data_IF_174733716001
#
_entry.id   IF_174733716001
#
_cell.length_a   1.000
_cell.length_b   1.000
_cell.length_c   1.000
_cell.angle_alpha   90.00
_cell.angle_beta   90.00
_cell.angle_gamma   90.00
#
_symmetry.space_group_name_H-M   'P 1'
#
loop_
_entity.id
_entity.type
_entity.pdbx_description
1 polymer ?
#
# COMPACT_ATOMS: atom_id res chain seq x y z
N UNK A 1 -18.96 9.19 12.50
CA UNK A 1 -18.83 8.02 13.10
C UNK A 1 -17.97 7.29 12.27
N UNK A 2 -16.59 6.36 12.40
CA UNK A 2 -15.57 5.93 12.13
C UNK A 2 -16.01 4.96 11.19
N UNK A 3 -15.57 4.49 9.95
CA UNK A 3 -16.44 3.64 9.52
C UNK A 3 -15.01 2.07 8.26
N UNK A 4 -15.08 1.66 8.45
CA UNK A 4 -14.35 0.52 7.33
C UNK A 4 -15.08 0.26 6.38
N UNK A 5 -14.59 0.69 4.95
CA UNK A 5 -15.62 0.26 3.99
C UNK A 5 -14.86 -0.70 3.24
N UNK A 6 -14.55 -1.56 2.75
CA UNK A 6 -14.58 -2.82 1.54
C UNK A 6 -15.14 -2.63 0.78
N UNK A 7 -14.80 -1.95 -0.62
CA UNK A 7 -15.17 -2.23 -1.66
C UNK A 7 -14.06 -3.26 -2.88
N UNK A 8 -15.21 -4.14 -2.56
CA UNK A 8 -14.81 -5.35 -3.60
C UNK A 8 -14.84 -5.40 -4.93
N UNK A 9 -13.82 -5.76 -5.65
CA UNK A 9 -13.51 -5.93 -7.39
C UNK A 9 -12.78 -7.09 -7.51
N UNK A 10 -12.85 -7.84 -8.60
CA UNK A 10 -12.11 -9.09 -8.91
C UNK A 10 -10.75 -8.89 -8.67
N UNK A 11 -10.43 -10.20 -7.77
CA UNK A 11 -9.04 -10.42 -7.05
C UNK A 11 -8.76 -9.21 -6.21
N UNK A 12 -9.24 -7.89 -5.83
CA UNK A 12 -8.66 -7.10 -5.12
C UNK A 12 -9.89 -6.39 -4.51
N UNK A 13 -9.83 -6.31 -2.84
CA UNK A 13 -10.23 -5.43 -1.96
C UNK A 13 -9.91 -4.19 -2.00
N UNK A 14 -10.47 -2.88 -2.00
CA UNK A 14 -10.05 -1.58 -1.56
C UNK A 14 -10.94 -1.03 -0.25
N UNK A 15 -9.95 -0.86 0.78
CA UNK A 15 -10.00 -0.83 1.81
C UNK A 15 -9.85 0.39 2.23
N UNK A 16 -11.24 1.26 2.40
CA UNK A 16 -10.79 2.40 3.14
C UNK A 16 -11.65 2.81 4.79
N UNK A 17 -10.61 3.66 5.46
CA UNK A 17 -10.95 4.09 6.37
C UNK A 17 -11.42 5.21 6.59
N UNK A 18 -13.08 5.64 6.88
CA UNK A 18 -13.34 7.18 6.58
C UNK A 18 -14.06 7.54 7.73
N UNK A 19 -13.40 8.79 8.60
CA UNK A 19 -13.61 9.66 9.48
C UNK A 19 -15.16 10.42 9.01
N UNK A 20 -15.97 10.93 9.04
CA UNK A 20 -16.98 11.65 8.08
C UNK A 20 -16.56 11.63 6.91
N UNK A 21 -15.88 12.70 6.30
CA UNK A 21 -15.44 13.35 5.08
C UNK A 21 -14.22 12.69 4.67
N UNK A 22 -13.34 12.52 5.75
CA UNK A 22 -11.84 12.28 5.89
C UNK A 22 -11.39 10.89 5.58
N UNK A 23 -10.46 10.59 4.49
CA UNK A 23 -10.24 9.79 4.33
C UNK A 23 -9.19 9.53 5.30
N UNK A 24 -8.58 8.45 6.48
CA UNK A 24 -8.03 8.49 7.34
C UNK A 24 -7.12 7.24 7.09
N UNK A 25 -7.36 6.20 6.65
CA UNK A 25 -6.40 4.95 6.05
C UNK A 25 -6.76 4.58 5.22
N UNK A 26 -6.11 3.57 3.98
CA UNK A 26 -6.33 3.05 2.57
C UNK A 26 -4.93 1.89 2.41
N UNK A 27 -5.55 1.11 2.33
CA UNK A 27 -5.91 -0.18 1.72
C UNK A 27 -5.76 -1.53 0.66
N UNK A 28 -4.67 -2.05 -0.09
CA UNK A 28 -5.31 -2.72 -1.09
C UNK A 28 -5.39 -4.27 -0.17
N UNK A 29 -6.34 -5.51 -0.70
CA UNK A 29 -6.24 -6.91 0.05
C UNK A 29 -5.95 -7.59 -1.36
N UNK A 30 -5.41 -8.48 -1.96
CA UNK A 30 -5.18 -9.07 -2.77
C UNK A 30 -5.08 -10.52 -2.29
N UNK A 31 -6.13 -11.24 -1.71
CA UNK A 31 -6.60 -12.85 -1.86
C UNK A 31 -5.78 -13.41 -2.77
N UNK A 32 -5.88 -13.43 -3.64
CA UNK A 32 -5.15 -14.53 -4.90
C UNK A 32 -3.71 -13.76 -5.01
N UNK A 33 -3.12 -13.06 -4.63
CA UNK A 33 -1.55 -13.02 -4.88
C UNK A 33 -1.47 -11.84 -3.05
N UNK A 34 -1.25 -12.80 -1.63
CA UNK A 34 -1.11 -12.23 -0.68
C UNK A 34 0.37 -11.36 -0.49
N UNK A 35 0.83 -10.49 0.00
CA UNK A 35 1.83 -9.55 -0.11
C UNK A 35 3.05 -10.63 1.20
N UNK A 36 2.58 -11.58 1.83
CA UNK A 36 3.16 -12.39 2.76
C UNK A 36 3.61 -11.43 4.14
N UNK A 37 3.09 -10.64 4.64
CA UNK A 37 3.80 -9.51 5.42
C UNK A 37 3.18 -10.07 7.01
N UNK A 38 4.03 -10.15 7.66
CA UNK A 38 3.64 -10.84 8.77
C UNK A 38 3.54 -12.09 9.17
N UNK A 39 3.41 -12.70 7.72
CA UNK A 39 3.76 -14.58 7.44
C UNK A 39 4.63 -15.11 8.27
N UNK A 40 4.59 -16.23 9.15
CA UNK A 40 5.12 -16.83 10.10
C UNK A 40 5.73 -17.99 9.31
N UNK A 41 7.21 -18.51 9.14
CA UNK A 41 7.31 -19.49 8.20
C UNK A 41 8.76 -20.21 9.58
N UNK A 42 8.85 -21.52 8.76
CA UNK A 42 9.55 -22.23 9.18
C UNK A 42 11.57 -21.64 7.68
N UNK A 43 12.03 -21.45 8.10
CA UNK A 43 13.06 -21.54 7.13
C UNK A 43 14.23 -22.05 7.01
N UNK A 44 15.05 -22.42 5.58
CA UNK A 44 16.48 -23.13 6.02
C UNK A 44 17.62 -21.91 5.56
N UNK A 45 18.32 -21.91 6.52
CA UNK A 45 19.74 -20.91 5.96
C UNK A 45 20.39 -21.76 5.15
N UNK A 46 20.38 -21.03 4.01
CA UNK A 46 21.35 -21.12 2.41
C UNK A 46 22.79 -20.64 2.24
N UNK A 47 22.94 -19.12 3.04
CA UNK A 47 23.88 -18.39 2.78
C UNK A 47 24.09 -17.73 3.96
N UNK A 48 24.87 -17.88 5.16
CA UNK A 48 25.46 -16.63 5.94
C UNK A 48 26.51 -15.43 5.43
N UNK A 49 25.97 -14.33 5.89
CA UNK A 49 26.00 -12.88 5.55
C UNK A 49 26.66 -12.48 6.72
N UNK A 50 27.69 -12.47 7.16
CA UNK A 50 28.42 -11.61 8.42
C UNK A 50 28.53 -10.11 7.62
N UNK A 51 28.93 -9.80 6.35
CA UNK A 51 29.11 -8.35 6.04
C UNK A 51 27.56 -7.82 6.10
N UNK A 52 26.14 -8.59 6.29
CA UNK A 52 25.20 -7.48 6.14
C UNK A 52 24.56 -8.14 7.59
N UNK A 53 25.01 -8.60 8.58
CA UNK A 53 24.13 -9.12 9.68
C UNK A 53 22.85 -10.01 9.23
N UNK A 54 23.14 -10.62 8.45
CA UNK A 54 21.93 -11.60 8.00
C UNK A 54 22.33 -12.95 7.29
N UNK A 55 21.47 -13.46 6.80
CA UNK A 55 21.72 -14.67 5.84
C UNK A 55 20.18 -15.04 5.08
N UNK A 56 20.80 -15.37 3.72
CA UNK A 56 19.94 -16.39 2.57
C UNK A 56 19.72 -17.39 3.26
N UNK A 57 17.91 -17.19 3.21
CA UNK A 57 17.10 -18.17 3.20
C UNK A 57 16.14 -18.55 2.40
N UNK A 58 16.28 -19.97 2.24
CA UNK A 58 14.65 -20.59 1.38
C UNK A 58 13.65 -20.68 2.17
N UNK A 59 12.45 -20.41 1.72
CA UNK A 59 10.89 -20.58 2.01
C UNK A 59 10.24 -21.46 1.58
N UNK A 60 9.02 -21.93 1.71
CA UNK A 60 8.66 -23.48 1.65
C UNK A 60 7.92 -23.34 0.18
N UNK A 61 7.87 -22.28 -0.62
CA UNK A 61 7.36 -22.28 -2.18
C UNK A 61 8.88 -22.41 -3.21
N UNK A 62 10.00 -22.79 -2.15
CA UNK A 62 11.50 -22.67 -2.72
C UNK A 62 12.47 -20.93 -3.52
N UNK A 63 10.74 -20.03 -2.93
CA UNK A 63 11.13 -18.87 -2.67
C UNK A 63 12.53 -18.40 -1.73
N UNK A 64 13.26 -17.24 -2.53
CA UNK A 64 14.64 -16.59 -1.75
C UNK A 64 14.35 -15.88 -0.43
N UNK A 65 14.58 -15.46 0.36
CA UNK A 65 14.36 -14.83 1.27
C UNK A 65 15.91 -14.04 2.42
N UNK A 66 15.58 -12.74 2.81
CA UNK A 66 16.87 -12.67 3.99
C UNK A 66 16.08 -12.59 5.57
N UNK A 67 17.46 -13.16 6.20
CA UNK A 67 17.00 -13.29 7.40
C UNK A 67 17.83 -12.47 8.44
N UNK A 68 17.31 -12.03 8.82
CA UNK A 68 18.53 -10.85 9.66
C UNK A 68 19.24 -11.67 11.12
N UNK A 69 20.27 -10.74 11.71
CA UNK A 69 21.15 -12.15 12.41
C UNK A 69 22.13 -12.90 11.76
N UNK A 70 22.69 -13.17 12.79
CA UNK A 70 23.82 -14.20 12.38
C UNK A 70 23.06 -15.75 12.69
N UNK A 71 23.29 -17.05 11.81
CA UNK A 71 22.42 -18.09 11.91
C UNK A 71 24.16 -18.52 10.74
N UNK A 72 24.07 -20.41 11.36
CA UNK A 72 24.74 -20.96 10.61
C UNK A 72 24.08 -21.93 9.79
N UNK A 73 24.48 -22.02 8.33
CA UNK A 73 24.16 -22.35 7.21
C UNK A 73 23.59 -23.99 7.56
N UNK A 74 22.42 -24.34 6.55
CA UNK A 74 21.83 -25.46 7.08
C UNK A 74 20.87 -25.79 7.88
N UNK A 75 20.49 -24.36 9.01
CA UNK A 75 19.72 -24.72 10.33
C UNK A 75 18.54 -23.77 9.86
N UNK A 76 17.60 -24.43 10.45
CA UNK A 76 16.33 -23.84 10.16
C UNK A 76 15.75 -23.24 11.49
N UNK A 77 15.06 -22.39 11.13
CA UNK A 77 14.28 -21.27 12.04
C UNK A 77 13.27 -20.41 11.90
N UNK A 78 12.24 -20.62 12.91
CA UNK A 78 11.05 -20.14 12.90
C UNK A 78 11.34 -18.46 12.88
N UNK A 79 10.82 -17.64 11.65
CA UNK A 79 10.97 -16.69 11.27
C UNK A 79 9.52 -15.54 10.82
N UNK A 80 9.78 -14.44 11.14
CA UNK A 80 8.42 -13.96 10.48
C UNK A 80 8.45 -12.53 9.51
N UNK A 81 8.14 -12.65 8.43
CA UNK A 81 8.16 -11.56 7.24
C UNK A 81 7.94 -10.15 7.86
N UNK A 82 8.98 -9.84 7.97
CA UNK A 82 9.08 -8.09 8.39
C UNK A 82 8.97 -7.04 7.38
N UNK A 83 9.23 -7.54 6.10
CA UNK A 83 8.74 -6.73 4.70
C UNK A 83 8.65 -8.14 3.77
N UNK A 84 7.55 -7.03 3.27
CA UNK A 84 7.11 -8.25 1.74
C UNK A 84 8.17 -8.43 0.49
N UNK A 85 8.16 -9.25 -0.40
CA UNK A 85 9.06 -9.36 -1.37
C UNK A 85 8.48 -8.26 -2.09
N UNK A 86 9.69 -7.40 -2.45
CA UNK A 86 8.98 -6.01 -3.50
C UNK A 86 10.62 -5.84 -4.42
N UNK A 87 10.56 -5.33 -5.47
CA UNK A 87 11.17 -5.17 -6.29
C UNK A 87 12.58 -5.93 -7.18
N UNK A 88 11.61 -7.43 -7.27
CA UNK A 88 12.64 -8.37 -7.98
C UNK A 88 13.37 -9.51 -6.40
N UNK A 89 13.15 -9.25 -5.27
CA UNK A 89 13.96 -8.88 -4.37
C UNK A 89 12.95 -10.27 -3.40
N UNK A 90 13.25 -11.06 -2.53
CA UNK A 90 12.77 -11.54 -1.73
C UNK A 90 12.21 -11.17 -0.43
N UNK A 91 11.52 -11.73 0.29
CA UNK A 91 11.25 -10.74 1.70
C UNK A 91 12.10 -10.54 2.81
N UNK A 92 12.05 -9.69 3.64
CA UNK A 92 13.17 -9.62 4.71
C UNK A 92 11.99 -10.55 6.12
N UNK A 93 13.09 -11.11 6.16
CA UNK A 93 12.05 -12.04 7.86
C UNK A 93 13.49 -11.61 9.10
N UNK A 94 12.69 -11.26 9.95
CA UNK A 94 13.29 -11.70 11.61
C UNK A 94 13.10 -12.67 12.14
N UNK A 95 14.21 -13.58 12.85
CA UNK A 95 13.84 -14.62 13.48
C UNK A 95 12.90 -14.36 14.95
N UNK A 96 12.03 -15.29 15.03
CA UNK A 96 11.11 -15.23 16.16
C UNK A 96 11.40 -16.41 17.37
N UNK A 97 10.94 -16.70 18.58
CA UNK A 97 10.90 -17.40 19.52
C UNK A 97 9.80 -18.44 18.63
N UNK A 98 10.15 -19.96 18.90
CA UNK A 98 9.27 -21.17 18.50
C UNK A 98 10.12 -21.97 17.92
N UNK A 99 9.32 -23.28 17.91
CA UNK A 99 10.29 -24.39 17.33
C UNK A 99 9.77 -24.44 15.67
N UNK A 100 11.42 -24.68 15.08
CA UNK A 100 11.29 -25.05 13.91
C UNK A 100 10.41 -26.31 13.44
N UNK A 101 9.72 -26.06 11.97
CA UNK A 101 9.27 -27.36 11.51
C UNK A 101 10.73 -28.41 11.00
N UNK A 102 10.19 -29.82 10.62
CA UNK A 102 10.93 -30.14 9.96
C UNK A 102 11.83 -29.60 8.60
N UNK A 103 11.05 -28.94 7.86
CA UNK A 103 11.39 -28.27 6.80
C UNK A 103 10.73 -27.38 6.72
N UNK A 104 11.17 -26.40 5.79
CA UNK A 104 10.75 -25.18 4.97
C UNK A 104 8.91 -24.92 4.76
N UNK A 105 8.78 -23.75 5.35
CA UNK A 105 7.46 -24.43 5.37
C UNK A 105 6.53 -22.72 5.90
N UNK A 106 5.12 -22.58 5.85
CA UNK A 106 4.30 -21.73 5.84
C UNK A 106 3.96 -22.01 7.25
N UNK A 107 3.87 -21.55 8.74
CA UNK A 107 3.55 -22.70 9.26
C UNK A 107 2.33 -21.36 9.82
N UNK A 108 1.85 -20.31 9.70
CA UNK A 108 0.80 -19.07 9.71
C UNK A 108 1.01 -18.43 9.07
N UNK A 109 -0.47 -17.92 8.29
CA UNK A 109 0.11 -16.08 7.75
C UNK A 109 -0.32 -15.17 8.10
N UNK A 110 0.18 -14.28 8.03
CA UNK A 110 0.01 -13.15 8.48
C UNK A 110 -1.45 -12.29 8.54
N UNK A 111 -1.13 -11.19 9.09
CA UNK A 111 -2.61 -10.55 9.01
C UNK A 111 -2.88 -10.06 7.81
N UNK A 112 -4.36 -10.08 7.00
CA UNK A 112 -4.63 -9.41 6.44
C UNK A 112 -4.69 -7.59 6.47
N UNK A 113 -4.51 -6.95 5.64
CA UNK A 113 -4.65 -5.51 5.71
C UNK A 113 -5.97 -5.06 6.42
N UNK A 114 -6.60 -5.73 6.25
CA UNK A 114 -8.43 -5.53 6.97
C UNK A 114 -8.68 -5.84 8.14
N UNK A 115 -7.60 -6.99 8.41
CA UNK A 115 -7.64 -7.08 10.08
C UNK A 115 -6.44 -6.30 10.72
N UNK A 116 -5.19 -5.74 10.06
CA UNK A 116 -5.15 -4.31 10.01
C UNK A 116 -5.30 -3.74 10.75
N UNK A 117 -6.67 -3.00 9.68
CA UNK A 117 -6.86 -1.63 9.99
C UNK A 117 -8.39 -2.31 10.95
N UNK A 118 -8.96 -2.91 11.00
CA UNK A 118 -10.14 -3.26 12.40
C UNK A 118 -9.56 -3.29 13.95
N UNK A 119 -7.70 -3.89 13.73
CA UNK A 119 -7.25 -4.09 14.98
C UNK A 119 -7.00 -2.68 15.15
N UNK A 120 -6.51 -1.42 14.22
CA UNK A 120 -6.54 0.00 14.60
C UNK A 120 -7.33 0.62 14.89
N UNK A 121 -8.80 0.15 14.56
CA UNK A 121 -9.65 1.07 14.70
C UNK A 121 -11.17 -0.08 15.27
N UNK A 122 -10.86 -0.45 16.24
CA UNK A 122 -11.82 -1.60 16.66
C UNK A 122 -12.99 -1.60 17.06
N UNK A 123 -13.72 -0.05 16.71
CA UNK A 123 -14.99 0.47 17.54
C UNK A 123 -15.38 0.89 15.64
N UNK A 124 -15.19 0.80 15.10
CA UNK A 124 -15.58 1.37 13.53
C UNK A 124 -16.02 -0.13 12.69
N UNK A 125 -17.51 0.29 12.35
CA UNK A 125 -18.38 -1.11 11.83
C UNK A 125 -17.67 -0.98 10.56
N UNK A 126 -17.63 -2.40 9.86
CA UNK A 126 -17.23 -2.53 8.65
C UNK A 126 -18.00 -3.12 7.48
N UNK A 127 -18.16 -2.32 6.74
CA UNK A 127 -19.01 -2.04 5.11
C UNK A 127 -18.33 -2.79 4.44
N UNK A 128 -19.20 -3.90 3.71
CA UNK A 128 -18.71 -4.50 2.76
C UNK A 128 -19.88 -4.70 1.83
N UNK A 129 -19.44 -4.71 0.21
CA UNK A 129 -20.36 -5.02 -0.77
C UNK A 129 -20.64 -6.23 -1.50
N UNK A 130 -19.23 -7.18 -0.69
CA UNK A 130 -19.08 -8.77 -1.52
C UNK A 130 -19.62 -9.85 -0.26
N UNK A 131 -20.78 -10.41 -0.64
CA UNK A 131 -21.06 -11.55 -0.05
C UNK A 131 -20.00 -12.63 0.05
N UNK A 132 -19.63 -12.86 -0.78
CA UNK A 132 -18.43 -14.29 -0.43
C UNK A 132 -17.09 -13.62 0.12
N UNK A 133 -16.75 -12.63 -0.13
CA UNK A 133 -15.55 -11.76 0.68
C UNK A 133 -16.10 -11.78 1.94
N UNK A 134 -17.34 -11.08 2.17
CA UNK A 134 -17.62 -11.19 3.84
C UNK A 134 -17.95 -12.71 4.62
N UNK A 135 -18.44 -13.71 4.09
CA UNK A 135 -18.35 -14.98 4.30
C UNK A 135 -16.79 -15.44 4.97
N UNK A 136 -15.90 -14.94 4.17
CA UNK A 136 -14.59 -15.45 4.41
C UNK A 136 -13.93 -14.72 5.44
N UNK A 137 -14.23 -13.64 6.12
CA UNK A 137 -13.88 -12.81 6.92
C UNK A 137 -13.76 -13.55 8.05
N UNK A 138 -12.25 -13.58 9.46
CA UNK A 138 -12.45 -14.34 10.24
C UNK A 138 -13.59 -14.34 11.45
N UNK A 139 -13.83 -14.88 12.37
CA UNK A 139 -15.11 -15.35 13.20
C UNK A 139 -15.18 -13.61 14.06
N UNK A 140 -13.73 -13.21 14.39
CA UNK A 140 -13.50 -12.11 15.41
C UNK A 140 -13.81 -10.68 14.67
N UNK A 141 -14.34 -10.87 13.10
CA UNK A 141 -14.64 -9.63 12.47
C UNK A 141 -16.22 -9.69 12.48
N UNK A 142 -16.94 -10.85 12.42
CA UNK A 142 -18.22 -11.03 12.16
C UNK A 142 -19.34 -10.36 12.75
N UNK A 143 -19.07 -9.49 13.90
CA UNK A 143 -19.72 -8.78 14.69
C UNK A 143 -19.89 -7.52 14.60
N UNK A 144 -18.94 -6.97 13.89
CA UNK A 144 -18.98 -5.63 13.05
C UNK A 144 -19.18 -5.37 11.73
N UNK A 145 -19.01 -6.36 10.70
CA UNK A 145 -19.55 -6.51 10.03
C UNK A 145 -21.01 -6.45 9.16
N UNK A 146 -20.99 -5.29 8.59
CA UNK A 146 -22.46 -5.14 7.78
C UNK A 146 -22.39 -5.07 6.33
N UNK A 147 -23.24 -5.96 5.42
CA UNK A 147 -23.22 -6.10 4.46
C UNK A 147 -24.23 -5.05 3.79
N UNK A 148 -23.56 -4.35 2.23
CA UNK A 148 -24.27 -2.77 1.76
C UNK A 148 -24.59 -3.01 0.55
N UNK A 149 -24.69 -2.48 -0.47
CA UNK A 149 -24.59 -2.86 -1.78
C UNK A 149 -23.82 -2.34 -2.63
N UNK A 150 -23.14 -0.95 -1.70
CA UNK A 150 -22.05 -0.49 -2.41
C UNK A 150 -21.44 0.25 -1.21
N UNK A 151 -19.98 -0.22 -1.39
CA UNK A 151 -18.95 -0.05 0.37
C UNK A 151 -18.07 1.45 -0.09
N UNK A 152 -17.93 1.85 -1.48
CA UNK A 152 -17.99 3.48 -1.08
C UNK A 152 -18.91 3.51 -2.23
N UNK A 153 -18.71 5.19 -1.62
CA UNK A 153 -19.76 5.90 -2.30
C UNK A 153 -18.92 7.05 -3.26
N UNK A 154 -19.69 7.59 -3.94
CA UNK A 154 -18.64 8.14 -4.78
C UNK A 154 -18.04 9.50 -4.18
N UNK A 155 -18.16 10.10 -3.58
CA UNK A 155 -17.24 10.76 -2.19
C UNK A 155 -15.87 9.96 -2.14
N UNK A 156 -15.98 8.89 -1.73
CA UNK A 156 -15.13 7.90 -1.13
C UNK A 156 -13.91 7.37 -2.56
N UNK A 157 -15.09 7.25 -3.43
CA UNK A 157 -13.83 6.51 -4.41
C UNK A 157 -13.07 7.48 -5.08
N UNK A 158 -13.75 9.27 -5.31
CA UNK A 158 -12.96 9.92 -5.81
C UNK A 158 -11.74 10.35 -4.95
N UNK A 159 -12.22 10.28 -3.34
CA UNK A 159 -10.46 10.47 -2.33
C UNK A 159 -9.62 9.35 -2.81
N UNK A 160 -9.73 7.96 -3.01
CA UNK A 160 -9.55 6.63 -2.81
C UNK A 160 -8.56 6.87 -4.13
N UNK A 161 -9.04 7.27 -5.21
CA UNK A 161 -8.73 7.55 -6.42
C UNK A 161 -7.59 8.68 -6.88
N UNK A 162 -7.94 9.63 -6.42
CA UNK A 162 -6.78 10.71 -6.24
C UNK A 162 -5.40 10.91 -5.39
N UNK A 163 -5.63 9.73 -4.52
CA UNK A 163 -4.51 8.88 -4.30
C UNK A 163 -2.97 8.48 -5.21
N UNK A 164 -3.49 8.29 -6.53
CA UNK A 164 -3.39 7.95 -7.34
C UNK A 164 -2.56 9.18 -7.99
N UNK A 165 -2.88 10.30 -7.66
CA UNK A 165 -2.27 11.32 -7.97
C UNK A 165 -0.98 12.01 -7.56
N UNK A 166 0.13 12.23 -7.89
CA UNK A 166 1.73 12.79 -7.29
C UNK A 166 1.25 13.79 -6.41
N UNK A 167 -0.08 14.49 -6.61
CA UNK A 167 0.16 16.08 -6.04
C UNK A 167 -1.43 15.48 -4.77
N UNK A 168 -1.42 16.22 -3.89
CA UNK A 168 -2.87 16.88 -2.28
C UNK A 168 -2.52 17.90 -2.50
N UNK A 169 -3.82 18.52 -1.99
CA UNK A 169 -4.13 19.58 -1.29
C UNK A 169 -3.77 19.41 0.11
N UNK A 170 -3.12 20.03 0.90
CA UNK A 170 -3.37 19.99 2.20
C UNK A 170 -3.56 21.36 3.11
N UNK A 171 -4.22 20.91 4.49
CA UNK A 171 -4.26 21.99 5.56
C UNK A 171 -3.45 23.19 5.11
N UNK A 172 -3.83 24.37 5.56
CA UNK A 172 -2.93 25.41 5.20
C UNK A 172 -2.71 26.36 3.90
N UNK A 173 -3.76 25.42 3.03
CA UNK A 173 -3.87 25.77 1.63
C UNK A 173 -2.16 26.08 1.23
N UNK A 174 -1.40 24.73 1.49
CA UNK A 174 -0.61 23.90 0.21
C UNK A 174 -0.60 22.94 -0.07
N UNK A 175 -0.21 23.23 -1.20
CA UNK A 175 0.40 21.48 -1.77
C UNK A 175 1.26 21.25 -2.16
N UNK A 176 1.02 19.38 -1.40
CA UNK A 176 2.41 18.31 -1.47
C UNK A 176 2.82 18.19 -3.11
N UNK A 177 3.59 17.99 -3.92
CA UNK A 177 3.77 16.73 -5.06
C UNK A 177 5.14 15.83 -4.19
N UNK A 178 4.54 14.61 -4.57
CA UNK A 178 5.58 13.57 -4.18
C UNK A 178 5.53 12.90 -5.34
N UNK A 179 7.40 12.75 -5.04
CA UNK A 179 8.29 12.19 -6.43
C UNK A 179 9.20 11.16 -5.76
N UNK A 180 8.37 9.82 -6.05
CA UNK A 180 9.25 8.32 -5.74
C UNK A 180 10.25 8.64 -7.05
N UNK A 181 11.79 8.21 -6.15
CA UNK A 181 12.75 7.94 -6.79
C UNK A 181 12.95 6.79 -6.39
N UNK A 182 14.09 5.88 -7.09
CA UNK A 182 15.12 4.41 -6.97
C UNK A 182 15.21 4.65 -5.05
N UNK A 183 15.61 5.97 -4.72
CA UNK A 183 16.88 5.88 -3.64
C UNK A 183 15.90 6.20 -2.14
N UNK A 184 14.70 7.54 -2.60
CA UNK A 184 14.55 8.34 -1.50
C UNK A 184 13.30 9.02 -2.11
N UNK A 185 12.04 9.40 -1.64
CA UNK A 185 10.85 9.96 -1.73
C UNK A 185 11.47 11.65 -1.26
N UNK A 186 10.88 12.30 -2.50
CA UNK A 186 11.05 13.95 -2.41
C UNK A 186 9.99 13.93 -2.76
N UNK A 187 9.61 15.13 -0.92
CA UNK A 187 8.26 15.87 -0.89
C UNK A 187 8.24 17.06 -1.39
N UNK A 188 7.60 17.58 -2.47
CA UNK A 188 7.90 19.05 -2.96
C UNK A 188 6.54 20.45 -1.74
N UNK A 189 6.83 21.22 -0.86
CA UNK A 189 5.57 21.94 -0.45
C UNK A 189 5.71 23.42 -1.11
N UNK A 190 4.25 23.73 -2.31
CA UNK A 190 3.91 24.96 -2.46
C UNK A 190 2.70 25.68 -2.01
N UNK A 191 2.59 26.81 -2.62
CA UNK A 191 1.30 27.69 -1.96
C UNK A 191 1.10 28.30 -3.19
N UNK A 192 -0.28 27.47 -4.12
CA UNK A 192 -0.73 27.28 -5.46
C UNK A 192 -1.59 29.10 -5.65
N UNK A 193 -1.76 29.84 -4.31
CA UNK A 193 -1.86 31.13 -4.82
C UNK A 193 -0.85 32.04 -5.15
N UNK A 194 -0.97 32.84 -6.38
CA UNK A 194 -0.07 33.98 -6.40
C UNK A 194 0.06 35.54 -6.16
N UNK A 195 -1.35 35.69 -5.97
CA UNK A 195 -1.50 37.10 -5.92
C UNK A 195 -1.08 37.60 -4.02
N UNK A 196 -1.61 36.43 -3.25
CA UNK A 196 -1.57 36.64 -1.74
C UNK A 196 -0.21 37.14 -1.34
N UNK A 197 -0.14 38.77 -1.49
CA UNK A 197 1.49 39.29 -1.01
C UNK A 197 2.40 38.19 -0.04
N UNK A 198 3.59 37.92 -0.80
CA UNK A 198 4.70 37.19 -0.16
C UNK A 198 4.19 37.05 1.26
N UNK A 199 3.44 35.88 1.92
CA UNK A 199 2.93 35.52 3.23
C UNK A 199 4.20 36.04 4.43
N UNK A 200 3.81 36.82 5.14
CA UNK A 200 4.89 37.42 6.17
C UNK A 200 5.42 35.95 6.78
N UNK A 201 6.51 36.27 6.85
CA UNK A 201 7.54 34.72 7.10
C UNK A 201 7.05 33.80 8.47
N UNK A 202 6.26 34.65 9.74
CA UNK A 202 5.03 34.07 10.03
C UNK A 202 4.34 33.53 10.05
N UNK A 203 3.85 33.85 9.07
CA UNK A 203 2.20 33.62 8.45
C UNK A 203 3.14 31.58 7.43
N UNK A 204 4.29 31.94 7.07
CA UNK A 204 4.90 31.33 6.02
C UNK A 204 4.77 29.57 6.75
N UNK A 205 5.19 30.11 8.28
CA UNK A 205 5.80 28.80 9.26
C UNK A 205 4.37 28.32 9.60
N UNK A 206 3.61 29.44 9.83
CA UNK A 206 2.23 28.74 10.42
C UNK A 206 1.53 28.21 9.47
N UNK A 207 1.28 28.20 8.55
CA UNK A 207 0.84 27.54 7.18
C UNK A 207 1.54 25.91 7.11
N UNK A 208 3.19 25.94 6.73
CA UNK A 208 3.00 24.69 6.69
C UNK A 208 2.80 24.08 7.90
N UNK A 209 2.94 24.42 9.37
CA UNK A 209 2.38 23.57 10.74
C UNK A 209 1.14 23.59 10.40
N UNK A 210 0.32 24.40 9.53
CA UNK A 210 -0.98 23.56 9.40
C UNK A 210 -0.93 22.46 8.69
N UNK A 211 -0.02 22.36 7.86
CA UNK A 211 -0.46 21.22 6.78
C UNK A 211 0.62 20.12 7.32
N UNK A 212 1.25 20.11 8.21
CA UNK A 212 2.05 18.98 8.25
C UNK A 212 1.11 17.90 8.66
N UNK A 213 0.21 17.70 9.39
CA UNK A 213 -1.04 16.61 10.06
C UNK A 213 -1.85 15.87 8.57
N UNK A 214 -2.07 16.34 7.54
CA UNK A 214 -2.23 16.25 6.03
C UNK A 214 -1.39 15.88 5.67
N UNK A 215 0.21 16.32 5.32
CA UNK A 215 1.28 15.13 4.83
C UNK A 215 1.40 13.96 5.48
N UNK A 216 1.37 13.91 6.52
CA UNK A 216 1.65 12.78 7.43
C UNK A 216 0.60 11.84 7.07
N UNK A 217 -0.74 12.04 7.02
CA UNK A 217 -1.52 11.29 6.50
C UNK A 217 -1.37 10.87 5.09
N UNK A 218 -1.07 11.52 4.09
CA UNK A 218 -0.85 11.72 2.82
C UNK A 218 0.29 10.68 2.45
N UNK A 219 1.40 10.54 3.37
CA UNK A 219 2.53 9.88 3.29
C UNK A 219 2.07 8.07 3.85
N UNK A 220 1.12 8.06 4.92
CA UNK A 220 0.88 7.27 5.38
C UNK A 220 -0.42 6.52 4.50
N UNK A 221 -1.14 7.16 3.79
CA UNK A 221 -2.21 6.56 2.82
C UNK A 221 -1.89 6.00 1.44
N UNK A 222 -0.53 6.49 0.82
CA UNK A 222 0.32 6.32 -0.11
C UNK A 222 1.51 5.42 0.59
N UNK A 223 1.77 4.84 1.65
CA UNK A 223 2.14 3.92 2.42
C UNK A 223 4.01 4.23 2.05
N UNK A 224 3.98 5.44 1.70
CA UNK A 224 5.72 5.83 1.32
C UNK A 224 6.69 5.83 2.82
N UNK A 225 7.33 4.82 2.28
CA UNK A 225 8.87 4.60 3.01
C UNK A 225 9.93 4.64 2.48
N UNK A 226 11.22 4.57 3.57
CA UNK A 226 12.73 4.50 3.19
C UNK A 226 12.48 6.06 3.83
N UNK A 227 14.00 6.35 2.88
CA UNK A 227 13.94 7.92 3.39
C UNK A 227 13.32 8.85 2.52
N UNK A 228 12.67 9.66 2.97
CA UNK A 228 11.81 10.98 2.73
C UNK A 228 12.42 12.51 3.13
N UNK A 229 12.30 13.02 2.02
CA UNK A 229 12.97 14.45 2.26
C UNK A 229 11.45 15.65 2.00
N UNK A 230 11.76 16.37 2.88
CA UNK A 230 10.44 17.44 2.60
C UNK A 230 10.97 18.80 2.30
N UNK A 231 10.33 19.02 1.29
CA UNK A 231 10.73 20.96 1.02
C UNK A 231 10.07 21.62 1.35
N UNK A 232 10.43 22.70 2.78
CA UNK A 232 8.97 23.30 3.11
C UNK A 232 8.45 24.89 2.21
N UNK A 233 7.55 24.86 2.02
CA UNK A 233 7.37 26.47 0.71
C UNK A 233 7.79 27.29 1.75
N UNK A 234 8.25 28.10 1.14
CA UNK A 234 8.82 29.52 1.36
C UNK A 234 9.57 30.53 2.41
N UNK A 235 9.94 28.52 3.56
CA UNK A 235 10.79 29.40 4.45
C UNK A 235 11.85 29.31 4.31
N UNK A 236 12.74 30.30 4.52
CA UNK A 236 14.34 30.35 4.97
C UNK A 236 14.91 29.02 5.94
N UNK A 237 16.08 28.21 5.21
CA UNK A 237 16.50 27.07 6.14
C UNK A 237 16.79 27.49 7.68
N UNK A 238 17.05 28.49 7.66
CA UNK A 238 17.59 28.51 9.50
C UNK A 238 16.14 28.06 10.20
N UNK A 239 15.09 28.54 9.88
CA UNK A 239 13.28 28.95 10.65
C UNK A 239 12.91 27.65 10.12
N UNK A 240 13.36 26.18 9.74
CA UNK A 240 12.98 25.02 9.32
C UNK A 240 12.92 24.28 10.96
N UNK A 241 14.02 24.32 11.10
CA UNK A 241 14.10 23.52 12.51
C UNK A 241 12.27 23.96 13.10
N UNK A 242 11.83 24.73 13.35
CA UNK A 242 10.32 25.36 14.15
C UNK A 242 9.38 24.10 13.40
N UNK A 243 9.34 23.58 12.25
CA UNK A 243 8.41 22.76 11.74
C UNK A 243 8.77 20.71 12.77
N UNK A 244 9.96 21.10 13.36
CA UNK A 244 10.53 19.34 13.36
C UNK A 244 9.41 19.10 14.81
N UNK A 245 8.83 19.97 15.62
CA UNK A 245 8.08 19.47 16.30
C UNK A 245 6.75 18.26 16.29
N UNK A 246 5.95 19.56 15.18
CA UNK A 246 4.89 19.08 14.75
C UNK A 246 4.72 18.01 13.75
N UNK A 247 5.99 18.26 13.47
CA UNK A 247 6.02 16.80 11.79
C UNK A 247 6.20 15.30 13.39
N UNK A 248 7.37 15.50 14.46
CA UNK A 248 7.48 14.33 15.26
C UNK A 248 6.43 14.21 15.58
N UNK A 249 4.96 15.64 16.46
CA UNK A 249 3.85 15.03 16.70
C UNK A 249 3.04 14.33 15.92
N UNK A 250 3.28 14.87 14.68
CA UNK A 250 2.02 14.28 13.60
C UNK A 250 2.00 12.53 13.35
N UNK A 251 3.87 12.14 13.34
CA UNK A 251 4.08 10.89 12.74
C UNK A 251 4.02 10.09 14.48
N UNK A 252 4.10 10.62 15.31
CA UNK A 252 3.65 10.02 16.75
C UNK A 252 3.00 8.37 16.80
N UNK A 253 1.65 8.49 15.87
CA UNK A 253 0.54 7.41 15.77
C UNK A 253 0.98 6.05 14.36
N UNK A 254 1.74 6.89 13.77
CA UNK A 254 2.12 5.99 12.57
C UNK A 254 2.55 4.61 13.07
N UNK A 255 2.14 3.70 12.65
CA UNK A 255 2.19 2.28 13.11
C UNK A 255 3.80 1.53 12.60
N UNK A 256 4.33 2.63 11.94
CA UNK A 256 5.60 2.68 11.27
C UNK A 256 6.66 2.90 12.31
N UNK A 257 6.34 4.00 13.06
CA UNK A 257 7.58 4.36 13.59
C UNK A 257 8.41 5.02 13.12
N UNK A 258 7.98 5.85 12.27
CA UNK A 258 8.91 6.88 11.52
C UNK A 258 9.64 7.57 12.42
N UNK A 259 11.11 8.59 12.22
CA UNK A 259 11.63 8.71 12.45
C UNK A 259 12.26 10.45 12.07
N UNK A 260 12.12 11.32 12.44
CA UNK A 260 12.53 12.81 12.27
C UNK A 260 13.96 12.76 12.42
N UNK A 261 14.89 12.90 11.08
CA UNK A 261 16.14 13.04 11.55
C UNK A 261 16.42 14.47 11.84
N UNK A 262 16.25 15.57 11.03
CA UNK A 262 16.07 16.87 11.31
C UNK A 262 16.17 17.56 10.13
N UNK A 263 16.57 18.28 10.13
CA UNK A 263 16.80 19.43 8.58
C UNK A 263 18.30 18.85 8.14
N UNK A 264 18.11 18.92 6.96
CA UNK A 264 19.36 18.66 5.82
C UNK A 264 20.17 20.09 5.46
N UNK A 265 21.88 19.78 5.70
CA UNK A 265 23.07 21.24 5.17
C UNK A 265 21.87 21.55 4.00
N UNK A 266 20.98 20.82 3.43
CA UNK A 266 20.26 21.74 2.26
C UNK A 266 19.02 22.34 2.45
N UNK A 267 18.64 22.29 4.04
CA UNK A 267 17.16 22.72 4.93
C UNK A 267 16.13 21.96 4.26
N UNK A 268 16.41 20.84 3.74
CA UNK A 268 15.07 19.90 3.97
C UNK A 268 15.05 19.27 4.97
N UNK A 269 14.00 19.01 5.54
CA UNK A 269 12.90 17.93 6.57
C UNK A 269 13.44 16.74 6.39
N UNK A 270 14.22 15.61 7.05
CA UNK A 270 14.65 14.20 6.22
C UNK A 270 14.03 13.42 7.62
N UNK A 271 13.42 12.35 6.85
CA UNK A 271 12.26 11.68 7.81
C UNK A 271 12.76 10.00 7.82
N UNK A 272 12.30 9.14 8.38
CA UNK A 272 13.03 7.61 8.04
C UNK A 272 11.70 7.06 8.64
N UNK A 273 11.12 6.10 7.54
CA UNK A 273 10.26 5.12 7.82
C UNK A 273 10.06 4.31 7.39
N UNK A 274 10.18 3.20 8.19
CA UNK A 274 10.60 1.55 8.28
C UNK A 274 9.75 1.57 6.43
N UNK A 275 10.37 0.35 5.78
CA UNK A 275 9.65 -0.52 4.71
C UNK A 275 9.09 -1.42 5.10
N UNK A 276 7.34 -1.95 5.22
CA UNK A 276 6.54 -3.28 5.54
C UNK A 276 6.25 -3.83 4.18
N UNK A 277 5.11 -3.21 3.95
CA UNK A 277 4.78 -3.32 2.38
C UNK A 277 4.53 -2.68 1.66
N UNK A 278 4.37 -2.65 0.14
CA UNK A 278 4.83 -2.34 -1.56
C UNK A 278 3.96 -0.44 -0.52
N UNK A 279 4.29 0.40 -1.42
CA UNK A 279 4.11 1.61 -1.41
C UNK A 279 2.81 1.51 -2.64
N UNK A 280 1.84 2.47 -2.24
CA UNK A 280 0.65 2.60 -3.29
C UNK A 280 0.67 2.71 -4.75
N UNK A 281 2.17 3.46 -5.13
CA UNK A 281 2.37 3.49 -6.64
C UNK A 281 2.31 2.68 -6.86
N UNK A 282 3.82 1.64 -6.24
CA UNK A 282 4.03 0.82 -7.18
C UNK A 282 3.20 -0.50 -7.40
N UNK A 283 2.09 -0.64 -6.16
CA UNK A 283 0.95 -1.55 -6.29
C UNK A 283 0.02 -1.55 -7.52
N UNK A 284 -0.56 -0.18 -7.80
CA UNK A 284 -0.98 0.50 -8.73
C UNK A 284 -0.30 -0.11 -10.72
N UNK A 285 0.66 0.52 -10.47
CA UNK A 285 1.56 0.50 -11.78
C UNK A 285 2.59 -0.92 -11.82
N UNK A 286 2.38 -1.65 -10.69
CA UNK A 286 2.45 -3.18 -11.12
C UNK A 286 1.72 -3.69 -12.24
N UNK A 287 2.15 -5.18 -12.96
CA UNK A 287 1.82 -5.55 -13.90
C UNK A 287 0.07 -6.41 -13.42
N UNK A 288 0.26 -6.71 -12.10
CA UNK A 288 -0.74 -7.31 -11.73
C UNK A 288 -1.73 -6.23 -11.39
N UNK A 289 -1.77 -5.21 -10.57
CA UNK A 289 -2.38 -3.88 -10.44
C UNK A 289 -2.82 -3.42 -11.35
N UNK A 290 -2.21 -3.20 -12.60
CA UNK A 290 -2.67 -2.55 -14.00
C UNK A 290 -4.00 -3.98 -14.54
N UNK A 291 -3.44 -4.89 -14.52
CA UNK A 291 -4.32 -5.96 -15.08
C UNK A 291 -6.06 -6.01 -14.03
N UNK A 292 -5.71 -5.94 -12.06
CA UNK A 292 -6.82 -5.97 -11.83
C UNK A 292 -7.53 -4.25 -11.62
N UNK A 293 -6.97 -3.49 -12.23
CA UNK A 293 -7.44 -1.94 -12.12
C UNK A 293 -8.35 -2.06 -13.90
N UNK A 294 -7.98 -2.73 -14.63
CA UNK A 294 -8.32 -3.27 -16.16
C UNK A 294 -9.86 -4.20 -15.82
N UNK A 295 -10.22 -5.03 -15.51
CA UNK A 295 -11.10 -5.90 -14.79
C UNK A 295 -12.02 -5.48 -14.23
N UNK A 296 -11.43 -4.39 -13.24
CA UNK A 296 -12.58 -3.41 -12.49
C UNK A 296 -13.45 -2.41 -13.46
N UNK A 297 -12.33 -1.61 -14.43
CA UNK A 297 -12.84 -0.58 -15.18
C UNK A 297 -13.89 -1.39 -16.81
N UNK A 298 -13.57 -2.48 -16.82
CA UNK A 298 -14.56 -3.45 -17.73
C UNK A 298 -15.65 -3.94 -16.87
N UNK A 299 -16.07 -4.15 -15.62
CA UNK A 299 -17.28 -4.53 -14.94
C UNK A 299 -18.09 -3.31 -14.87
N UNK A 300 -17.37 -1.92 -14.83
CA UNK A 300 -18.03 -0.74 -14.87
C UNK A 300 -18.76 -0.66 -15.67
N UNK A 301 -18.11 -0.77 -16.94
CA UNK A 301 -18.48 -0.74 -18.53
C UNK A 301 -20.08 -1.76 -18.42
N UNK A 302 -19.91 -2.84 -18.20
CA UNK A 302 -20.44 -4.05 -18.77
C UNK A 302 -22.00 -3.47 -18.94
N UNK A 303 -22.51 -4.32 -20.41
CA UNK A 303 -23.62 -4.00 -21.00
C UNK A 303 -24.85 -5.17 -20.12
N UNK A 304 -25.68 -5.04 -20.62
CA UNK A 304 -26.79 -5.22 -19.71
C UNK A 304 -26.74 -6.54 -20.53
N UNK A 305 -26.32 -6.59 -21.57
CA UNK A 305 -26.35 -8.23 -22.26
C UNK A 305 -24.85 -8.65 -22.93
N UNK A 306 -24.80 -9.80 -22.37
CA UNK A 306 -23.71 -10.40 -22.40
C UNK A 306 -23.49 -11.61 -24.14
N UNK A 307 -23.35 -11.35 -24.61
CA UNK A 307 -23.23 -11.97 -26.04
C UNK A 307 -22.12 -12.81 -26.26
N UNK A 308 -20.97 -12.24 -26.17
CA UNK A 308 -19.88 -12.58 -26.12
C UNK A 308 -18.64 -12.39 -25.25
N UNK A 309 -17.74 -13.22 -25.15
CA UNK A 309 -16.64 -13.06 -23.54
C UNK A 309 -15.79 -11.88 -24.15
N UNK A 310 -15.65 -10.57 -23.22
CA UNK A 310 -15.26 -9.98 -23.06
C UNK A 310 -13.66 -10.03 -23.24
N UNK A 311 -12.77 -9.08 -24.34
CA UNK A 311 -11.23 -9.40 -24.71
C UNK A 311 -10.73 -8.06 -23.74
N UNK A 312 -9.48 -8.52 -23.14
CA UNK A 312 -8.99 -7.89 -22.58
C UNK A 312 -7.73 -7.82 -23.04
N UNK A 313 -7.06 -6.92 -23.77
CA UNK A 313 -5.89 -6.77 -24.35
C UNK A 313 -4.74 -5.99 -23.75
N UNK A 314 -3.36 -6.39 -23.51
CA UNK A 314 -2.63 -5.92 -22.61
C UNK A 314 -0.84 -6.33 -22.73
N UNK A 315 -0.01 -5.63 -22.37
CA UNK A 315 1.55 -5.83 -22.16
C UNK A 315 1.28 -7.81 -21.81
N UNK A 316 2.70 -8.69 -21.92
CA UNK A 316 3.34 -9.96 -21.83
C UNK A 316 3.11 -10.03 -20.33
N UNK A 317 3.82 -8.74 -19.44
CA UNK A 317 3.61 -8.76 -18.28
C UNK A 317 2.25 -9.03 -17.80
N UNK A 318 1.26 -7.70 -18.06
CA UNK A 318 0.03 -7.62 -17.64
C UNK A 318 -0.75 -9.04 -17.99
N UNK A 319 -0.82 -9.58 -19.04
CA UNK A 319 -1.36 -10.78 -19.17
C UNK A 319 -1.16 -11.81 -18.56
N UNK A 320 0.13 -12.52 -18.21
CA UNK A 320 0.83 -13.48 -17.32
C UNK A 320 0.67 -13.00 -16.12
N UNK A 321 0.64 -11.69 -14.89
CA UNK A 321 0.27 -11.37 -13.95
C UNK A 321 -1.16 -11.72 -13.55
N UNK A 322 -2.15 -11.88 -14.34
CA UNK A 322 -3.60 -11.93 -14.41
C UNK A 322 -3.56 -13.81 -14.49
N UNK A 323 -3.25 -14.09 -15.60
CA UNK A 323 -2.78 -15.59 -15.70
C UNK A 323 -2.60 -16.55 -14.47
N UNK A 324 -1.68 -15.54 -13.64
CA UNK A 324 -0.79 -16.35 -12.42
C UNK A 324 -1.73 -15.94 -11.37
N UNK A 325 -3.34 -15.29 -11.49
CA UNK A 325 -4.42 -14.94 -10.35
C UNK A 325 -5.69 -15.43 -11.40
N UNK A 326 -5.95 -17.11 -10.80
CA UNK A 326 -6.99 -17.94 -11.26
C UNK A 326 -8.54 -16.63 -10.53
N UNK A 327 -7.83 -16.67 -9.39
CA UNK A 327 -9.03 -16.13 -7.98
C UNK A 327 -9.89 -14.94 -8.82
N UNK A 328 -8.73 -13.78 -9.51
CA UNK A 328 -9.21 -12.99 -9.57
C UNK A 328 -10.14 -12.80 -11.39
N UNK A 329 -9.16 -13.71 -12.36
CA UNK A 329 -10.49 -14.05 -13.50
C UNK A 329 -11.18 -14.88 -12.83
N UNK A 330 -11.53 -16.17 -12.08
CA UNK A 330 -12.90 -16.55 -11.51
C UNK A 330 -14.22 -15.65 -11.11
N UNK A 331 -13.52 -14.81 -10.18
CA UNK A 331 -14.22 -13.48 -9.65
C UNK A 331 -14.88 -12.81 -10.61
N UNK A 332 -14.33 -12.39 -11.66
CA UNK A 332 -14.53 -11.71 -12.77
C UNK A 332 -15.90 -12.50 -13.24
N UNK A 333 -15.40 -13.35 -14.04
CA UNK A 333 -16.34 -14.56 -14.54
C UNK A 333 -17.71 -14.31 -14.45
N UNK A 334 -17.35 -14.43 -12.82
CA UNK A 334 -18.86 -14.61 -12.22
C UNK A 334 -19.72 -13.60 -12.09
N UNK A 335 -19.15 -12.25 -12.02
CA UNK A 335 -20.05 -10.62 -11.97
C UNK A 335 -20.04 -10.65 -13.24
N UNK A 336 -19.45 -10.88 -14.15
CA UNK A 336 -19.32 -10.09 -16.04
C UNK A 336 -20.19 -11.39 -16.42
N UNK A 337 -20.67 -12.44 -16.14
CA UNK A 337 -21.13 -13.31 -16.70
C UNK A 337 -20.55 -14.88 -17.91
N UNK A 338 -19.17 -14.18 -17.97
CA UNK A 338 -18.54 -14.70 -19.40
C UNK A 338 -16.95 -14.44 -18.59
N UNK A 339 -16.36 -15.51 -19.17
CA UNK A 339 -14.92 -15.19 -18.54
C UNK A 339 -14.44 -14.40 -19.75
N UNK A 340 -13.36 -14.06 -19.07
CA UNK A 340 -12.46 -12.77 -20.23
C UNK A 340 -11.63 -13.80 -21.09
N UNK A 341 -11.60 -13.36 -22.45
CA UNK A 341 -10.59 -13.11 -23.16
C UNK A 341 -9.23 -12.99 -22.38
N UNK A 342 -7.99 -12.82 -22.70
CA UNK A 342 -6.26 -12.46 -22.33
C UNK A 342 -5.88 -12.34 -23.54
N UNK A 343 -5.62 -11.40 -24.21
CA UNK A 343 -4.84 -10.94 -25.50
C UNK A 343 -3.54 -10.44 -25.28
N UNK A 344 -2.40 -11.12 -25.26
CA UNK A 344 -0.83 -10.39 -25.65
C UNK A 344 -0.96 -9.20 -26.51
N UNK A 345 -0.41 -8.10 -26.20
CA UNK A 345 -0.33 -6.98 -27.03
C UNK A 345 1.07 -6.84 -27.02
N UNK A 346 1.94 -7.48 -27.64
CA UNK A 346 3.44 -7.15 -27.44
C UNK A 346 3.85 -5.44 -27.51
N UNK A 347 3.47 -4.91 -27.85
CA UNK A 347 3.97 -3.41 -28.51
C UNK A 347 3.38 -2.44 -27.15
N UNK A 348 2.21 -2.72 -26.57
CA UNK A 348 1.57 -2.21 -25.48
C UNK A 348 2.56 -1.46 -24.09
N UNK A 349 2.46 -0.49 -24.02
CA UNK A 349 3.73 -0.21 -22.97
C UNK A 349 2.61 -0.91 -21.97
N UNK A 350 3.30 -1.11 -20.54
CA UNK A 350 2.70 -1.93 -19.17
C UNK A 350 1.79 -1.23 -18.82
N UNK A 351 1.88 0.36 -18.97
CA UNK A 351 0.45 0.88 -18.49
C UNK A 351 -0.66 1.19 -19.40
N UNK A 352 -0.52 0.30 -20.14
CA UNK A 352 -1.38 0.65 -21.07
C UNK A 352 -2.61 -0.62 -21.72
N UNK A 353 -3.59 -1.31 -21.55
CA UNK A 353 -4.52 -1.84 -22.17
C UNK A 353 -5.84 -1.71 -22.95
N UNK A 354 -6.39 -2.33 -23.56
CA UNK A 354 -7.33 -2.07 -24.26
C UNK A 354 -8.60 -3.28 -24.12
N UNK A 355 -10.32 -2.75 -24.57
CA UNK A 355 -10.90 -3.54 -24.30
C UNK A 355 -11.98 -4.16 -25.58
N UNK A 356 -12.48 -4.79 -25.89
CA UNK A 356 -13.74 -4.63 -27.07
C UNK A 356 -14.40 -5.45 -26.52
#
# INVERSE_FOLDING_TARGET
MMEIRVACSPGEARIAVIDGETLEDFAFWRPGRPDGYGDLHTVRVTAPMDAMNGAFVVLADGGEGFLTGRHKEGTLVTARVTRSAQGGKGPRLRPVEGKPRAHPALMAPGPTPLEVLADTHPDADILIDDPAFAAALPTSLRSRVRRVLSAFDPVTEALCDALSDPTAELDGGLRATFTPTPALIAIDLDNPMPDARRLRPVAQVAANIAAIPSLCREIRLRNLSGAIVIDPAGIIPRKRSALLPAMEDALHSDPQSPQVLGVTGLGLIEVVRPRGRAPLHELLRSPHGIGLAALRAMLARKPEHVSEPPILRASIPVIRALENDPLALNAFALVYGAAVALEIAPDFPVTFWSQD
#
